data_IF_773055427504
#
_entry.id   IF_773055427504
#
_cell.length_a   1.000
_cell.length_b   1.000
_cell.length_c   1.000
_cell.angle_alpha   90.00
_cell.angle_beta   90.00
_cell.angle_gamma   90.00
#
_symmetry.space_group_name_H-M   'P 1'
#
loop_
_entity.id
_entity.type
_entity.pdbx_description
1 polymer ?
#
# COMPACT_ATOMS: atom_id res chain seq x y z
N UNK A 1 -0.53 7.05 23.23
CA UNK A 1 -1.32 5.71 22.99
C UNK A 1 -2.31 5.61 21.86
N UNK A 2 -1.58 4.28 21.26
CA UNK A 2 -2.57 4.55 20.03
C UNK A 2 -4.03 4.16 20.36
N UNK A 3 -5.10 4.91 19.67
CA UNK A 3 -6.37 4.74 19.93
C UNK A 3 -6.79 3.17 18.64
N UNK A 4 -7.37 2.15 19.54
CA UNK A 4 -7.18 0.80 18.89
C UNK A 4 -8.65 0.91 18.16
N UNK A 5 -9.98 1.74 18.85
CA UNK A 5 -11.00 1.69 18.21
C UNK A 5 -10.87 2.23 16.82
N UNK A 6 -9.94 3.68 16.43
CA UNK A 6 -9.89 4.47 15.52
C UNK A 6 -9.22 3.57 13.98
N UNK A 7 -7.92 3.00 14.60
CA UNK A 7 -7.31 1.86 13.67
C UNK A 7 -8.32 0.59 13.17
N UNK A 8 -9.03 0.53 13.93
CA UNK A 8 -10.57 -0.55 13.62
C UNK A 8 -11.38 -0.24 12.55
N UNK A 9 -11.89 1.56 12.78
CA UNK A 9 -12.44 2.14 12.05
C UNK A 9 -11.91 2.14 10.68
N UNK A 10 -10.84 2.70 10.34
CA UNK A 10 -9.98 2.76 9.23
C UNK A 10 -9.84 1.94 8.60
N UNK A 11 -9.10 0.29 9.21
CA UNK A 11 -9.24 -0.68 8.70
C UNK A 11 -10.22 -1.22 8.04
N UNK A 12 -11.43 -1.15 8.44
CA UNK A 12 -12.58 -1.84 8.34
C UNK A 12 -12.98 -0.56 7.16
N UNK A 13 -12.99 0.60 6.90
CA UNK A 13 -12.82 1.64 5.87
C UNK A 13 -12.76 1.19 4.56
N UNK A 14 -11.08 0.88 4.77
CA UNK A 14 -10.18 0.40 3.90
C UNK A 14 -10.72 -0.66 3.38
N UNK A 15 -10.67 -1.73 4.31
CA UNK A 15 -11.42 -3.22 3.63
C UNK A 15 -12.42 -3.16 2.88
N UNK A 16 -13.64 -2.23 3.11
CA UNK A 16 -14.73 -1.89 2.53
C UNK A 16 -14.66 -1.26 0.97
N UNK A 17 -13.60 -0.54 0.89
CA UNK A 17 -13.36 0.19 -0.08
C UNK A 17 -12.85 -0.48 -1.24
N UNK A 18 -11.78 -1.11 -0.93
CA UNK A 18 -10.77 -1.95 -2.02
C UNK A 18 -11.24 -3.67 -2.08
N UNK A 19 -12.66 -3.93 -1.28
CA UNK A 19 -12.89 -5.50 -1.56
C UNK A 19 -14.61 -5.34 -2.10
N UNK A 20 -14.99 -3.95 -2.37
CA UNK A 20 -16.54 -3.97 -2.76
C UNK A 20 -16.36 -4.10 -4.29
N UNK A 21 -16.78 -5.16 -4.76
CA UNK A 21 -16.68 -4.97 -6.38
C UNK A 21 -18.42 -5.15 -6.35
N UNK A 22 -18.79 -4.31 -7.55
CA UNK A 22 -20.25 -3.92 -8.10
C UNK A 22 -21.21 -4.05 -7.03
N UNK A 23 -20.80 -2.59 -5.80
CA UNK A 23 -21.79 -2.65 -5.08
C UNK A 23 -21.57 -3.64 -3.69
N UNK A 24 -21.17 -4.99 -4.19
CA UNK A 24 -21.47 -5.75 -3.29
C UNK A 24 -20.05 -6.23 -2.08
N UNK A 25 -20.13 -6.15 -0.98
CA UNK A 25 -18.61 -6.45 0.15
C UNK A 25 -19.28 -7.81 0.49
N UNK A 26 -17.82 -8.94 0.30
CA UNK A 26 -18.01 -9.88 0.88
C UNK A 26 -16.87 -10.06 2.21
N UNK A 27 -16.89 -10.07 2.98
CA UNK A 27 -15.67 -9.91 4.24
C UNK A 27 -14.82 -11.51 4.00
N UNK A 28 -13.86 -11.42 3.69
CA UNK A 28 -12.66 -12.20 4.06
C UNK A 28 -11.57 -12.05 5.14
N UNK A 29 -11.64 -12.62 6.23
CA UNK A 29 -10.22 -12.55 6.91
C UNK A 29 -8.91 -11.72 6.64
N UNK A 30 -8.71 -12.81 5.74
CA UNK A 30 -7.27 -12.38 5.12
C UNK A 30 -7.35 -10.60 4.13
N UNK A 31 -8.09 -10.60 3.61
CA UNK A 31 -8.73 -8.60 3.39
C UNK A 31 -8.42 -7.90 4.78
N UNK A 32 -9.20 -8.34 5.35
CA UNK A 32 -9.39 -7.40 6.50
C UNK A 32 -8.11 -7.16 7.47
N UNK A 33 -6.79 -8.61 7.59
CA UNK A 33 -5.87 -8.14 8.25
C UNK A 33 -4.97 -7.60 7.13
N UNK A 34 -4.79 -7.59 6.00
CA UNK A 34 -4.37 -6.51 4.75
C UNK A 34 -4.69 -5.21 5.43
N UNK A 35 -5.96 -4.78 5.27
CA UNK A 35 -6.78 -3.63 5.45
C UNK A 35 -5.95 -2.52 7.01
N UNK A 36 -5.97 -3.80 8.09
CA UNK A 36 -5.53 -3.38 9.56
C UNK A 36 -4.10 -3.25 9.42
N UNK A 37 -2.97 -4.28 8.72
CA UNK A 37 -2.01 -3.95 8.77
C UNK A 37 -1.50 -2.17 8.25
N UNK A 38 -2.15 -2.28 7.01
CA UNK A 38 -2.35 -0.90 6.54
C UNK A 38 -2.57 0.35 7.37
N UNK A 39 -3.75 0.36 8.15
CA UNK A 39 -4.38 0.68 9.14
C UNK A 39 -3.61 1.39 10.38
N UNK A 40 -3.01 0.45 10.84
CA UNK A 40 -1.50 0.49 11.74
C UNK A 40 -0.32 0.91 11.41
N UNK A 41 -0.38 0.82 10.25
CA UNK A 41 1.42 1.51 9.42
C UNK A 41 1.09 3.59 9.34
N UNK A 42 -0.25 3.14 8.77
CA UNK A 42 -1.10 5.01 8.93
C UNK A 42 -0.96 5.55 10.43
N UNK A 43 -1.51 4.50 11.46
CA UNK A 43 -1.77 5.22 13.00
C UNK A 43 -0.22 5.80 13.38
N UNK A 44 1.01 5.26 12.60
CA UNK A 44 2.59 4.95 13.38
C UNK A 44 2.79 6.19 12.92
N UNK A 45 3.03 6.42 11.42
CA UNK A 45 3.18 7.43 10.43
C UNK A 45 2.53 8.77 10.97
N UNK A 46 0.97 8.80 11.71
CA UNK A 46 0.58 9.73 11.90
C UNK A 46 0.81 10.05 13.57
N UNK A 47 1.58 9.37 14.45
CA UNK A 47 1.61 9.54 15.40
C UNK A 47 3.59 9.90 15.59
N UNK A 48 3.82 10.13 14.51
CA UNK A 48 5.35 10.14 14.71
C UNK A 48 6.32 9.05 15.25
N UNK A 49 5.62 8.15 15.37
CA UNK A 49 5.87 6.88 16.02
C UNK A 49 7.32 6.25 15.31
N UNK A 50 7.38 6.42 14.19
CA UNK A 50 8.04 5.93 13.15
C UNK A 50 9.47 6.73 12.90
N UNK A 51 11.16 5.68 12.73
CA UNK A 51 12.30 6.56 12.48
C UNK A 51 11.95 7.35 11.39
N UNK A 52 12.51 8.31 10.72
CA UNK A 52 12.60 9.13 9.60
C UNK A 52 13.22 8.49 8.56
N UNK A 53 14.07 6.92 8.72
CA UNK A 53 14.53 5.95 8.04
C UNK A 53 13.31 5.18 7.31
N UNK A 54 12.54 4.57 7.98
CA UNK A 54 11.14 3.92 7.88
C UNK A 54 10.11 4.86 6.79
N UNK A 55 10.18 6.13 7.27
CA UNK A 55 9.14 6.76 6.86
C UNK A 55 9.39 6.85 5.19
N UNK A 56 10.87 7.16 5.37
CA UNK A 56 11.52 7.24 3.95
C UNK A 56 11.72 6.14 3.18
N UNK A 57 11.42 5.16 3.38
CA UNK A 57 11.08 3.89 3.10
C UNK A 57 9.88 3.40 2.78
N UNK A 58 9.09 3.84 3.43
CA UNK A 58 7.60 3.53 3.14
C UNK A 58 7.46 4.87 1.73
N UNK A 59 7.44 5.89 2.04
CA UNK A 59 7.67 6.72 0.72
C UNK A 59 8.17 6.41 -0.47
N UNK A 60 9.32 5.56 -0.26
CA UNK A 60 10.12 5.21 -2.02
C UNK A 60 9.44 4.25 -2.63
N UNK A 61 8.94 3.51 -1.57
CA UNK A 61 7.88 2.04 -1.80
C UNK A 61 7.01 2.47 -2.60
N UNK A 62 6.26 3.38 -1.94
CA UNK A 62 4.92 3.91 -2.87
C UNK A 62 5.23 4.71 -4.06
N UNK A 63 6.71 5.33 -4.44
CA UNK A 63 7.00 6.27 -5.24
C UNK A 63 7.01 5.02 -6.67
N UNK A 64 7.62 3.98 -6.29
CA UNK A 64 7.73 2.84 -6.96
C UNK A 64 6.63 1.88 -7.43
N UNK A 65 5.73 2.36 -6.62
CA UNK A 65 4.20 1.55 -6.87
C UNK A 65 4.12 2.11 -8.26
N UNK A 66 4.00 3.49 -7.64
CA UNK A 66 3.32 4.76 -8.74
C UNK A 66 4.15 4.43 -10.19
N UNK A 67 5.19 4.17 -9.93
CA UNK A 67 5.82 3.98 -11.11
C UNK A 67 5.69 2.84 -12.17
N UNK A 68 5.64 1.79 -11.36
CA UNK A 68 5.36 0.32 -12.29
C UNK A 68 3.83 0.59 -12.70
N UNK A 69 3.12 1.14 -11.76
CA UNK A 69 1.46 1.40 -12.55
C UNK A 69 1.51 2.22 -13.93
N UNK A 70 2.19 3.30 -13.65
CA UNK A 70 2.92 4.53 -15.01
C UNK A 70 3.22 3.91 -16.42
N UNK A 71 3.79 2.39 -15.72
CA UNK A 71 4.30 1.74 -17.00
C UNK A 71 3.20 0.82 -17.99
N UNK A 72 2.15 1.36 -17.02
CA UNK A 72 0.98 0.20 -17.57
C UNK A 72 0.76 1.40 -18.96
N UNK A 73 0.85 2.43 -19.18
CA UNK A 73 -0.11 3.85 -20.25
C UNK A 73 1.14 3.91 -21.05
N UNK A 74 2.43 3.27 -21.14
CA UNK A 74 3.41 3.39 -22.00
C UNK A 74 2.82 2.57 -23.26
N UNK A 75 3.46 3.16 -24.42
CA UNK A 75 3.27 2.73 -25.81
C UNK A 75 3.78 1.00 -25.89
N UNK A 76 3.69 0.26 -26.61
CA UNK A 76 3.59 -1.00 -26.65
C UNK A 76 4.92 -0.83 -27.54
N UNK A 77 5.95 0.10 -28.37
CA UNK A 77 6.60 0.45 -28.81
C UNK A 77 8.04 0.43 -28.43
N UNK A 78 7.72 0.75 -26.78
CA UNK A 78 8.45 1.02 -25.68
C UNK A 78 8.73 -0.23 -25.24
N UNK A 79 10.03 -1.06 -24.90
CA UNK A 79 10.05 -2.34 -24.04
C UNK A 79 10.38 -1.67 -22.63
N UNK A 80 9.12 -1.93 -22.19
CA UNK A 80 8.88 -1.35 -20.52
C UNK A 80 9.59 -2.62 -19.50
N UNK A 81 9.33 -3.52 -19.88
CA UNK A 81 9.99 -4.75 -19.04
C UNK A 81 11.32 -4.97 -18.62
N UNK A 82 12.89 -3.95 -18.64
CA UNK A 82 13.72 -4.13 -18.08
C UNK A 82 13.64 -2.94 -16.99
N UNK A 83 12.98 -1.64 -17.25
CA UNK A 83 12.54 -1.10 -15.94
C UNK A 83 12.14 -1.09 -14.99
N UNK A 84 10.83 -1.92 -15.43
CA UNK A 84 9.69 -2.81 -14.65
C UNK A 84 10.38 -3.86 -13.56
N UNK A 85 11.20 -4.36 -14.46
CA UNK A 85 12.11 -5.24 -13.07
C UNK A 85 12.91 -4.97 -12.23
N UNK A 86 13.58 -3.66 -12.65
CA UNK A 86 14.56 -3.33 -11.98
C UNK A 86 13.75 -2.59 -11.00
N UNK A 87 12.42 -1.99 -10.86
CA UNK A 87 11.72 -1.35 -9.92
C UNK A 87 10.76 -2.48 -9.12
N UNK A 88 10.66 -3.43 -9.50
CA UNK A 88 10.31 -5.08 -8.26
C UNK A 88 11.23 -5.30 -7.49
N UNK A 89 12.72 -4.97 -8.16
CA UNK A 89 13.87 -5.73 -6.99
C UNK A 89 13.88 -4.67 -6.52
N UNK A 90 13.71 -3.38 -6.78
CA UNK A 90 14.02 -2.06 -5.88
C UNK A 90 13.23 -2.40 -4.35
N UNK A 91 11.85 -2.55 -5.06
CA UNK A 91 10.82 -2.75 -3.64
C UNK A 91 11.11 -4.15 -3.10
N UNK A 92 11.03 -4.72 -3.68
CA UNK A 92 11.87 -5.81 -2.42
C UNK A 92 13.17 -5.87 -1.57
N UNK A 93 13.60 -5.13 -2.08
CA UNK A 93 14.70 -4.89 -1.23
C UNK A 93 14.01 -3.70 -0.27
N UNK A 94 12.93 -2.79 -0.19
CA UNK A 94 12.53 -2.19 0.68
C UNK A 94 11.56 -2.45 1.28
N UNK A 95 11.19 -3.98 1.03
CA UNK A 95 9.90 -4.68 2.29
C UNK A 95 10.51 -5.70 3.13
#
# INVERSE_FOLDING_TARGET
MFNRSEIMKVAWAVCRTHYTFNGRFIFRREHFAKALKQAWASAKLASGALPAAEVAKIERASVIRDQIDALKYKSSRMNVEPTRQRLERELMFLA
#
